data_IF_398828239202
#
_entry.id   IF_398828239202
#
_cell.length_a   1.000
_cell.length_b   1.000
_cell.length_c   1.000
_cell.angle_alpha   90.00
_cell.angle_beta   90.00
_cell.angle_gamma   90.00
#
_symmetry.space_group_name_H-M   'P 1'
#
loop_
_entity.id
_entity.type
_entity.pdbx_description
1 polymer ?
#
# COMPACT_ATOMS: atom_id res chain seq x y z
N UNK A 1 8.65 -21.41 -3.91
CA UNK A 1 8.47 -20.31 -4.26
C UNK A 1 7.74 -19.35 -3.81
N UNK A 2 8.56 -18.15 -3.44
CA UNK A 2 8.24 -16.36 -3.09
C UNK A 2 7.97 -15.36 -4.50
N UNK A 3 6.91 -14.26 -4.02
CA UNK A 3 6.38 -13.43 -4.84
C UNK A 3 7.05 -12.32 -4.00
N UNK A 4 7.82 -11.38 -4.50
CA UNK A 4 7.99 -9.94 -4.39
C UNK A 4 7.24 -9.00 -4.72
N UNK A 5 6.48 -8.13 -4.01
CA UNK A 5 5.97 -6.50 -4.37
C UNK A 5 7.46 -5.83 -4.47
N UNK A 6 7.86 -4.96 -5.58
CA UNK A 6 8.95 -4.03 -5.65
C UNK A 6 8.85 -2.41 -5.86
N UNK A 7 7.03 -2.71 -5.83
CA UNK A 7 6.49 -1.24 -6.25
C UNK A 7 5.71 -1.23 -5.41
N UNK A 8 5.56 -1.44 -4.01
CA UNK A 8 4.70 -0.79 -3.16
C UNK A 8 5.25 0.67 -2.02
N UNK A 9 4.58 1.43 -2.71
CA UNK A 9 4.64 3.13 -2.39
C UNK A 9 3.87 3.07 -0.74
N UNK A 10 4.74 3.93 0.18
CA UNK A 10 3.81 4.38 1.25
C UNK A 10 4.32 5.84 1.60
N UNK A 11 2.91 6.20 1.47
CA UNK A 11 3.16 8.05 1.40
C UNK A 11 3.44 8.61 2.78
N UNK A 12 3.88 9.57 3.63
CA UNK A 12 3.63 10.29 4.78
C UNK A 12 2.43 10.36 5.18
N UNK A 13 1.66 9.91 6.36
CA UNK A 13 0.50 9.92 7.17
C UNK A 13 -0.25 10.75 6.81
N UNK A 14 -0.33 11.96 6.29
CA UNK A 14 -0.61 13.34 6.24
C UNK A 14 -1.47 13.10 4.50
N UNK A 15 -0.89 12.03 4.16
CA UNK A 15 -1.72 11.83 2.61
C UNK A 15 -1.51 10.55 2.70
N UNK A 16 -1.36 9.38 3.25
CA UNK A 16 -1.51 8.05 2.86
C UNK A 16 -3.08 7.82 2.73
N UNK A 17 -3.76 8.35 3.75
CA UNK A 17 -4.89 8.10 3.19
C UNK A 17 -5.94 8.64 2.11
N UNK A 18 -4.97 9.73 1.74
CA UNK A 18 -5.87 10.19 0.08
C UNK A 18 -5.23 9.18 -0.94
N UNK A 19 -4.44 8.77 -0.93
CA UNK A 19 -3.33 8.08 -2.13
C UNK A 19 -4.27 6.75 -1.65
N UNK A 20 -4.26 6.13 -1.04
CA UNK A 20 -5.26 4.96 -0.77
C UNK A 20 -7.00 5.19 -1.63
N UNK A 21 -7.71 6.08 -1.44
CA UNK A 21 -8.83 6.32 -1.90
C UNK A 21 -8.84 6.82 -3.44
N UNK A 22 -7.51 7.70 -3.94
CA UNK A 22 -7.45 7.68 -5.10
C UNK A 22 -7.03 6.42 -6.06
N UNK A 23 -6.26 5.66 -5.16
CA UNK A 23 -5.54 3.89 -5.99
C UNK A 23 -7.78 3.12 -5.91
N UNK A 24 -8.50 3.18 -5.15
CA UNK A 24 -9.83 2.69 -4.78
C UNK A 24 -10.10 3.21 -5.25
N UNK A 25 -10.57 4.67 -5.99
CA UNK A 25 -11.54 4.82 -6.57
C UNK A 25 -11.07 4.85 -8.22
N UNK A 26 -10.10 4.72 -8.70
CA UNK A 26 -8.79 4.67 -10.21
C UNK A 26 -9.55 3.05 -10.41
N UNK A 27 -9.74 1.70 -9.21
CA UNK A 27 -10.05 0.99 -9.50
C UNK A 27 -11.52 0.29 -8.90
N UNK A 28 -11.96 0.79 -8.56
CA UNK A 28 -13.73 0.86 -8.13
C UNK A 28 -13.67 -0.04 -7.23
N UNK A 29 -12.74 0.42 -6.20
CA UNK A 29 -12.42 -0.72 -4.87
C UNK A 29 -12.78 0.01 -3.58
N UNK A 30 -13.03 -0.97 -2.73
CA UNK A 30 -13.27 -0.90 -0.82
C UNK A 30 -12.55 -1.18 -0.42
N UNK A 31 -11.89 0.16 -0.17
CA UNK A 31 -10.33 -0.02 1.66
C UNK A 31 -11.09 0.58 2.50
N UNK A 32 -10.87 -0.21 3.85
CA UNK A 32 -10.82 -0.06 5.31
C UNK A 32 -9.33 0.66 5.70
N UNK A 33 -9.04 0.63 4.95
CA UNK A 33 -7.38 0.99 5.14
C UNK A 33 -6.96 2.59 4.92
N UNK A 34 -6.11 2.92 6.05
CA UNK A 34 -5.24 4.63 5.56
C UNK A 34 -4.08 4.44 5.05
N UNK A 35 -3.68 3.59 4.71
CA UNK A 35 -2.23 3.31 4.00
C UNK A 35 -0.89 3.00 4.39
N UNK A 36 -0.89 3.24 5.70
CA UNK A 36 0.33 2.61 6.74
C UNK A 36 0.69 1.94 5.96
N UNK A 37 2.45 1.47 6.40
CA UNK A 37 2.70 0.64 6.39
C UNK A 37 2.47 -0.66 7.16
N UNK A 38 1.99 -0.83 8.42
CA UNK A 38 1.12 -2.04 8.85
C UNK A 38 0.01 -3.27 7.96
N UNK A 39 -0.97 -2.02 7.25
CA UNK A 39 -1.90 -2.27 6.88
C UNK A 39 -1.22 -2.83 5.17
N UNK A 40 -0.14 -2.24 4.76
CA UNK A 40 0.00 -3.15 2.99
C UNK A 40 0.68 -3.92 3.31
N UNK A 41 1.38 -4.28 4.52
CA UNK A 41 2.13 -5.64 4.82
C UNK A 41 0.97 -6.43 5.25
N UNK A 42 -0.09 -6.27 5.91
CA UNK A 42 -0.96 -7.53 6.28
C UNK A 42 -1.63 -7.96 4.57
N UNK A 43 -1.98 -7.18 4.15
CA UNK A 43 -2.17 -6.76 2.43
C UNK A 43 -1.63 -7.90 1.65
N UNK A 44 -0.11 -7.41 1.52
CA UNK A 44 0.40 -8.56 1.07
C UNK A 44 0.57 -9.82 1.78
N UNK A 45 0.82 -9.88 2.91
CA UNK A 45 0.56 -11.14 3.11
C UNK A 45 -1.11 -11.94 2.60
N UNK A 46 -2.01 -11.06 2.64
CA UNK A 46 -3.28 -12.13 2.06
C UNK A 46 -3.37 -11.99 1.11
N UNK A 47 -2.83 -11.70 0.43
CA UNK A 47 -2.50 -11.86 -1.35
C UNK A 47 -1.08 -13.32 -2.22
N UNK A 48 -0.88 -13.34 -0.84
CA UNK A 48 0.49 -14.57 -1.03
C UNK A 48 2.26 -13.78 -1.62
N UNK A 49 2.10 -12.56 -1.74
CA UNK A 49 3.27 -11.70 -1.26
C UNK A 49 4.13 -11.97 -0.02
N UNK A 50 4.98 -12.78 -0.18
CA UNK A 50 6.02 -13.21 0.90
C UNK A 50 7.08 -12.61 1.52
N UNK A 51 7.42 -11.28 0.48
CA UNK A 51 8.36 -10.02 0.34
C UNK A 51 8.07 -8.95 -0.03
N UNK A 52 8.10 -8.02 0.39
CA UNK A 52 7.85 -6.69 0.01
C UNK A 52 9.05 -5.46 -0.31
N UNK A 53 9.38 -4.69 -0.80
CA UNK A 53 10.21 -3.53 -0.40
C UNK A 53 9.10 -2.70 -0.50
N UNK A 54 9.33 -1.91 0.60
CA UNK A 54 8.58 -0.61 0.62
C UNK A 54 9.13 0.69 0.54
N UNK A 55 8.73 1.57 -0.72
CA UNK A 55 9.17 2.45 -0.96
C UNK A 55 8.60 4.19 -0.36
N UNK A 56 9.36 4.30 0.32
CA UNK A 56 8.87 6.06 0.99
C UNK A 56 9.16 6.77 0.07
N UNK A 57 7.50 7.50 -0.11
CA UNK A 57 7.51 8.60 -1.18
C UNK A 57 7.41 10.06 -0.14
N UNK A 58 8.49 11.06 -0.91
CA UNK A 58 8.87 12.04 0.08
C UNK A 58 7.76 12.75 -0.45
N UNK A 59 7.20 13.60 -0.30
CA UNK A 59 6.60 14.82 -0.34
C UNK A 59 6.91 16.17 0.09
N UNK A 60 6.59 17.31 -0.72
CA UNK A 60 7.46 18.55 -0.19
C UNK A 60 6.35 19.29 -0.07
#
# INVERSE_FOLDING_TARGET
MYYIDFHSHVYPPAIARKDTLATCEFYDLVSPYEGTPAEKRALDGAVGITRSLILPVAVL
#
